data_IF_810199929411
#
_entry.id   IF_810199929411
#
_cell.length_a   1.000
_cell.length_b   1.000
_cell.length_c   1.000
_cell.angle_alpha   90.00
_cell.angle_beta   90.00
_cell.angle_gamma   90.00
#
_symmetry.space_group_name_H-M   'P 1'
#
loop_
_entity.id
_entity.type
_entity.pdbx_description
1 polymer ?
#
# COMPACT_ATOMS: atom_id res chain seq x y z
N UNK A 1 -0.65 4.32 -10.18
CA UNK A 1 -0.01 4.49 -11.49
C UNK A 1 1.36 4.89 -10.64
N UNK A 2 1.78 6.13 -9.75
CA UNK A 2 3.13 6.35 -9.76
C UNK A 2 4.27 5.42 -8.86
N UNK A 3 3.27 4.55 -7.90
CA UNK A 3 3.54 3.74 -6.84
C UNK A 3 4.13 2.66 -7.68
N UNK A 4 3.39 2.06 -8.62
CA UNK A 4 4.03 0.93 -9.63
C UNK A 4 4.93 0.93 -10.32
N UNK A 5 5.48 2.39 -11.12
CA UNK A 5 6.38 2.68 -11.54
C UNK A 5 7.41 2.66 -10.98
N UNK A 6 7.71 3.16 -9.88
CA UNK A 6 8.81 2.92 -8.73
C UNK A 6 8.95 1.71 -8.81
N UNK A 7 8.55 0.48 -9.13
CA UNK A 7 8.95 -0.81 -9.08
C UNK A 7 9.39 -1.35 -10.39
N UNK A 8 9.05 -1.00 -11.67
CA UNK A 8 9.64 -1.05 -12.72
C UNK A 8 10.82 -0.46 -12.71
N UNK A 9 10.81 0.72 -12.91
CA UNK A 9 12.46 1.74 -12.69
C UNK A 9 13.50 1.68 -11.68
N UNK A 10 12.26 1.18 -10.94
CA UNK A 10 13.29 1.25 -9.31
C UNK A 10 12.80 3.04 -8.80
N UNK A 11 13.78 2.92 -7.40
CA UNK A 11 13.63 4.17 -7.05
C UNK A 11 14.44 5.14 -7.22
N UNK A 12 15.96 5.17 -7.17
CA UNK A 12 16.60 6.45 -7.75
C UNK A 12 15.80 6.87 -9.46
N UNK A 13 15.81 5.73 -9.99
CA UNK A 13 15.03 6.59 -11.16
C UNK A 13 13.91 7.22 -11.22
N UNK A 14 13.35 6.49 -10.09
CA UNK A 14 11.88 7.90 -10.40
C UNK A 14 12.03 8.61 -8.80
N UNK A 15 12.79 8.53 -8.33
CA UNK A 15 13.24 10.34 -7.39
C UNK A 15 13.80 10.69 -8.28
N UNK A 16 15.13 10.58 -9.62
CA UNK A 16 15.09 11.78 -10.45
C UNK A 16 14.29 12.08 -11.32
N UNK A 17 13.13 11.23 -11.98
CA UNK A 17 12.13 11.32 -12.63
C UNK A 17 10.84 13.29 -11.76
N UNK A 18 10.68 12.43 -10.58
CA UNK A 18 9.71 13.36 -9.81
C UNK A 18 10.31 14.65 -9.66
N UNK A 19 11.57 14.81 -9.58
CA UNK A 19 12.69 16.28 -9.67
C UNK A 19 12.41 16.97 -10.32
N UNK A 20 12.83 16.13 -11.76
CA UNK A 20 13.02 16.98 -12.72
C UNK A 20 11.21 16.97 -13.06
N UNK A 21 10.37 16.52 -13.56
CA UNK A 21 9.07 17.23 -13.77
C UNK A 21 8.58 17.83 -12.28
N UNK A 22 9.31 18.34 -10.99
CA UNK A 22 8.47 19.29 -9.91
C UNK A 22 9.63 20.60 -10.67
N UNK A 23 10.54 20.27 -11.62
CA UNK A 23 11.33 21.15 -11.41
C UNK A 23 10.48 22.20 -12.90
N UNK A 24 10.67 21.29 -14.02
CA UNK A 24 10.05 21.77 -15.24
C UNK A 24 8.76 22.36 -14.68
N UNK A 25 8.04 21.51 -14.23
CA UNK A 25 6.25 21.86 -14.25
C UNK A 25 5.56 22.50 -13.26
N UNK A 26 6.50 22.86 -12.13
CA UNK A 26 6.22 23.90 -11.31
C UNK A 26 5.33 25.31 -11.46
N UNK A 27 4.14 25.75 -10.74
CA UNK A 27 3.69 27.17 -11.24
C UNK A 27 2.67 26.92 -12.49
N UNK A 28 2.85 25.42 -13.21
CA UNK A 28 2.28 25.51 -14.96
C UNK A 28 1.13 24.17 -14.37
N UNK A 29 0.23 24.60 -15.49
CA UNK A 29 -1.12 23.34 -16.09
C UNK A 29 -0.56 22.77 -16.80
N UNK A 30 -0.61 21.16 -16.94
CA UNK A 30 -0.62 19.93 -17.99
C UNK A 30 -1.31 19.45 -18.13
N UNK A 31 -1.74 18.72 -19.55
CA UNK A 31 -2.40 17.72 -19.62
C UNK A 31 -1.84 16.39 -19.65
N UNK A 32 -2.62 15.38 -19.11
CA UNK A 32 -1.94 13.66 -19.29
C UNK A 32 -1.12 13.51 -20.66
N UNK A 33 -1.45 14.22 -21.60
CA UNK A 33 -0.70 13.99 -23.10
C UNK A 33 1.16 14.80 -22.96
N UNK A 34 0.95 15.79 -22.08
CA UNK A 34 2.01 16.44 -21.96
C UNK A 34 3.16 15.97 -21.04
N UNK A 35 2.46 15.25 -20.00
CA UNK A 35 2.78 14.36 -18.64
C UNK A 35 3.18 13.30 -19.43
N UNK A 36 2.94 12.36 -20.48
CA UNK A 36 2.80 11.06 -21.31
C UNK A 36 4.47 11.22 -22.09
N UNK A 37 4.49 12.01 -22.77
CA UNK A 37 5.49 12.69 -23.84
C UNK A 37 7.08 13.11 -22.57
N UNK A 38 6.58 13.80 -21.45
CA UNK A 38 7.75 14.26 -20.74
C UNK A 38 8.55 13.19 -20.00
N UNK A 39 7.18 12.05 -19.70
CA UNK A 39 7.64 10.42 -19.05
C UNK A 39 8.72 9.70 -19.94
N UNK A 40 8.18 9.67 -20.83
CA UNK A 40 9.10 8.66 -22.47
C UNK A 40 10.46 9.98 -22.50
N UNK A 41 10.54 10.54 -22.18
CA UNK A 41 12.01 11.21 -22.16
C UNK A 41 12.63 11.01 -21.04
N UNK A 42 12.33 11.25 -20.29
CA UNK A 42 12.79 11.02 -18.88
C UNK A 42 12.99 9.48 -18.54
N UNK A 43 12.44 8.90 -19.07
CA UNK A 43 12.41 7.50 -18.45
C UNK A 43 12.34 6.44 -19.47
N UNK A 44 13.62 6.64 -20.96
CA UNK A 44 13.25 5.98 -21.77
C UNK A 44 13.66 4.25 -22.04
N UNK A 45 12.32 4.04 -22.76
CA UNK A 45 11.84 2.50 -23.12
C UNK A 45 11.16 1.84 -22.03
N UNK A 46 10.43 2.89 -21.50
CA UNK A 46 9.22 2.29 -20.16
C UNK A 46 7.89 2.18 -20.96
N UNK A 47 7.66 2.13 -22.59
CA UNK A 47 6.23 1.83 -22.87
C UNK A 47 6.71 -0.03 -23.12
N UNK A 48 7.87 -0.12 -23.02
CA UNK A 48 7.80 -1.72 -23.07
C UNK A 48 7.58 -2.71 -22.05
N UNK A 49 7.69 -1.84 -21.12
CA UNK A 49 7.59 -2.66 -19.67
C UNK A 49 6.42 -2.61 -19.18
N UNK A 50 5.40 -1.48 -19.41
CA UNK A 50 4.29 -0.76 -19.70
C UNK A 50 3.37 0.13 -20.52
N UNK A 51 1.91 -0.76 -20.42
CA UNK A 51 1.40 -0.19 -21.36
C UNK A 51 0.39 1.07 -20.77
N UNK A 52 1.38 2.48 -21.08
CA UNK A 52 0.71 4.05 -20.43
C UNK A 52 -0.43 3.83 -21.34
N UNK A 53 -0.96 3.23 -22.25
CA UNK A 53 -2.89 4.09 -22.21
C UNK A 53 -3.83 3.13 -21.45
N UNK A 54 -3.26 1.76 -21.42
CA UNK A 54 -4.06 1.07 -20.73
C UNK A 54 -4.10 1.48 -18.77
N UNK A 55 -2.67 2.25 -18.48
CA UNK A 55 -2.59 2.93 -17.08
C UNK A 55 -3.55 4.68 -17.20
N UNK A 56 -3.36 5.21 -17.97
CA UNK A 56 -4.28 5.98 -18.03
C UNK A 56 -5.59 6.17 -18.98
N UNK A 57 -6.21 5.74 -19.59
CA UNK A 57 -7.20 5.61 -19.75
C UNK A 57 -8.39 3.93 -19.44
N UNK A 58 -7.55 3.20 -19.13
CA UNK A 58 -7.85 1.89 -19.04
C UNK A 58 -8.79 2.29 -17.66
N UNK A 59 -9.54 0.68 -17.30
CA UNK A 59 -11.04 0.46 -16.36
C UNK A 59 -10.26 -0.22 -15.05
N UNK A 60 -10.36 -0.16 -14.08
CA UNK A 60 -10.03 -0.96 -13.20
C UNK A 60 -8.14 -0.78 -13.13
N UNK A 61 -8.43 -1.94 -12.45
CA UNK A 61 -6.74 -1.81 -11.61
C UNK A 61 -5.73 -2.59 -13.03
N UNK A 62 -4.93 -1.86 -13.63
CA UNK A 62 -4.10 -3.12 -14.75
C UNK A 62 -3.51 -4.02 -14.48
N UNK A 63 -3.33 -5.52 -15.43
CA UNK A 63 -2.88 -6.55 -15.47
C UNK A 63 -1.69 -6.60 -14.91
N UNK A 64 -0.63 -5.37 -15.40
CA UNK A 64 0.57 -5.55 -14.92
C UNK A 64 0.94 -4.83 -13.22
N UNK A 65 -0.17 -4.41 -12.87
CA UNK A 65 -0.38 -3.34 -11.42
C UNK A 65 0.49 -4.34 -10.53
N UNK A 66 1.65 -4.43 -10.06
CA UNK A 66 2.21 -5.21 -9.04
C UNK A 66 1.85 -4.71 -7.56
N UNK A 67 1.38 -5.78 -6.96
CA UNK A 67 0.64 -5.83 -5.13
C UNK A 67 2.21 -5.17 -4.51
N UNK A 68 1.63 -3.92 -3.68
CA UNK A 68 2.84 -3.85 -2.40
C UNK A 68 2.90 -4.99 -1.91
N UNK A 69 4.22 -5.56 -1.34
CA UNK A 69 4.11 -6.89 -0.30
C UNK A 69 4.42 -5.56 1.39
N UNK A 70 3.54 -6.49 2.22
CA UNK A 70 4.05 -5.88 3.59
C UNK A 70 4.31 -7.04 4.07
N UNK A 71 5.47 -6.79 5.08
CA UNK A 71 5.98 -7.95 6.05
C UNK A 71 4.82 -7.72 7.35
N UNK A 72 4.74 -6.51 7.92
CA UNK A 72 4.07 -6.26 9.18
C UNK A 72 2.23 -6.56 8.44
N UNK A 73 1.69 -6.44 7.31
CA UNK A 73 0.55 -6.65 7.05
C UNK A 73 0.24 -8.16 6.73
N UNK A 74 1.22 -8.89 6.33
CA UNK A 74 1.40 -10.35 6.28
C UNK A 74 1.45 -11.06 7.81
N UNK A 75 2.09 -10.26 8.74
CA UNK A 75 2.26 -10.55 10.17
C UNK A 75 1.00 -10.01 10.88
N UNK A 76 0.37 -9.07 10.78
CA UNK A 76 -1.28 -8.83 11.67
C UNK A 76 -2.16 -9.97 10.90
N UNK A 77 -2.42 -9.94 9.20
CA UNK A 77 -3.43 -10.93 8.73
C UNK A 77 -2.89 -12.48 9.77
N UNK A 78 -1.62 -13.25 9.88
CA UNK A 78 -1.53 -14.26 10.59
C UNK A 78 -1.61 -14.44 12.14
N UNK A 79 -1.83 -13.53 12.65
CA UNK A 79 -2.46 -13.60 14.27
C UNK A 79 -3.68 -13.06 14.09
N UNK A 80 -4.41 -12.34 13.06
CA UNK A 80 -5.52 -12.43 13.22
C UNK A 80 -6.38 -14.02 12.35
N UNK A 81 -5.71 -14.88 12.07
CA UNK A 81 -6.37 -15.82 11.55
C UNK A 81 -6.28 -17.12 12.54
N UNK A 82 -5.05 -17.08 13.40
CA UNK A 82 -4.29 -17.86 14.85
C UNK A 82 -5.59 -17.21 15.50
N UNK A 83 -6.32 -16.61 15.85
CA UNK A 83 -7.43 -15.74 16.50
C UNK A 83 -8.46 -17.16 16.71
N UNK A 84 -9.03 -17.73 15.38
CA UNK A 84 -9.85 -18.73 15.26
C UNK A 84 -9.52 -19.50 15.89
N UNK A 85 -8.49 -19.85 15.96
CA UNK A 85 -7.56 -21.19 16.41
C UNK A 85 -7.78 -20.69 18.34
N UNK A 86 -7.77 -19.82 18.66
CA UNK A 86 -8.36 -19.34 20.11
C UNK A 86 -6.90 -18.25 20.52
N UNK A 87 -5.73 -18.41 19.65
CA UNK A 87 -4.73 -17.22 20.31
C UNK A 87 -4.80 -15.71 19.83
N UNK A 88 -4.90 -15.59 21.32
CA UNK A 88 -4.63 -13.90 21.28
C UNK A 88 -3.14 -13.57 21.21
N UNK A 89 -3.02 -12.33 20.74
CA UNK A 89 -2.12 -11.49 20.62
C UNK A 89 -1.33 -11.40 21.55
N UNK A 90 0.08 -11.26 22.08
CA UNK A 90 0.32 -11.04 23.14
C UNK A 90 0.80 -9.44 23.20
N UNK A 91 0.78 -8.79 24.18
CA UNK A 91 1.06 -7.32 24.47
C UNK A 91 2.31 -6.67 24.29
N UNK A 92 3.36 -7.72 23.94
CA UNK A 92 4.52 -7.08 23.24
C UNK A 92 4.77 -7.55 21.70
N UNK A 93 3.54 -8.23 21.12
CA UNK A 93 3.62 -8.56 20.19
C UNK A 93 2.88 -7.49 19.22
N UNK A 94 1.66 -6.59 19.85
CA UNK A 94 1.29 -5.64 19.43
C UNK A 94 1.53 -4.28 20.21
N UNK A 95 2.72 -3.82 20.63
CA UNK A 95 3.28 -2.94 21.90
C UNK A 95 3.41 -1.71 20.76
N UNK A 96 4.21 -1.92 19.53
CA UNK A 96 4.15 -0.55 18.06
C UNK A 96 2.87 -0.45 17.69
N UNK A 97 1.77 -1.00 17.84
CA UNK A 97 0.77 -0.83 16.52
C UNK A 97 0.07 0.34 16.60
N UNK A 98 -0.41 1.11 15.95
CA UNK A 98 -1.07 2.32 15.67
C UNK A 98 -2.48 1.92 15.58
N UNK A 99 -3.31 3.16 14.69
CA UNK A 99 -4.34 2.50 14.89
C UNK A 99 -4.78 2.04 13.53
N UNK A 100 -3.91 2.27 12.93
CA UNK A 100 -3.81 1.46 11.36
C UNK A 100 -3.97 -0.03 11.34
N UNK A 101 -3.13 -0.49 11.95
CA UNK A 101 -2.16 -1.88 12.36
C UNK A 101 -3.55 -2.33 13.43
N UNK A 102 -4.34 -1.93 14.00
CA UNK A 102 -5.51 -2.09 14.95
C UNK A 102 -6.72 -2.37 14.07
N UNK A 103 -6.90 -1.22 13.15
CA UNK A 103 -8.06 -1.33 12.51
C UNK A 103 -7.49 -2.94 11.39
N UNK A 104 -6.87 -2.63 10.93
CA UNK A 104 -6.55 -4.23 10.33
C UNK A 104 -6.90 -5.48 10.62
N UNK A 105 -6.08 -5.51 12.17
CA UNK A 105 -6.71 -6.66 12.88
C UNK A 105 -7.76 -7.09 13.05
N UNK A 106 -8.51 -5.70 13.60
CA UNK A 106 -10.13 -6.24 13.63
C UNK A 106 -10.98 -6.52 13.03
N UNK A 107 -10.50 -5.63 11.98
CA UNK A 107 -11.06 -5.87 9.97
C UNK A 107 -10.96 -7.31 9.80
N UNK A 108 -10.34 -7.96 10.08
CA UNK A 108 -9.72 -9.31 9.68
C UNK A 108 -10.10 -10.39 10.75
N UNK A 109 -10.42 -10.09 12.03
CA UNK A 109 -11.18 -11.05 13.07
C UNK A 109 -12.60 -11.84 12.73
N UNK A 110 -12.50 -12.83 13.33
CA UNK A 110 -14.11 -13.88 12.60
C UNK A 110 -15.50 -12.85 13.09
N UNK A 111 -16.36 -12.88 12.57
CA UNK A 111 -17.62 -12.05 12.58
C UNK A 111 -18.40 -12.50 13.87
N UNK A 112 -17.87 -14.07 14.10
CA UNK A 112 -18.97 -14.46 15.45
C UNK A 112 -17.04 -14.61 16.54
N UNK A 113 -17.33 -13.66 17.80
CA UNK A 113 -16.22 -13.95 18.79
C UNK A 113 -16.76 -14.29 19.83
N UNK A 114 -16.83 -15.84 20.56
CA UNK A 114 -17.08 -16.05 21.85
C UNK A 114 -16.82 -14.82 22.65
N UNK A 115 -17.73 -14.76 24.05
CA UNK A 115 -17.56 -13.62 25.10
C UNK A 115 -16.37 -13.38 25.70
N UNK A 116 -15.58 -14.46 25.85
CA UNK A 116 -14.42 -14.26 26.63
C UNK A 116 -13.01 -13.69 26.07
N UNK A 117 -13.57 -14.22 24.34
CA UNK A 117 -12.21 -13.27 23.00
C UNK A 117 -12.68 -11.96 23.12
N UNK A 118 -13.77 -11.86 23.27
CA UNK A 118 -14.14 -9.90 22.74
C UNK A 118 -14.08 -9.32 23.93
N UNK A 119 -13.62 -10.03 25.15
CA UNK A 119 -13.25 -8.89 26.61
C UNK A 119 -11.66 -9.16 26.50
N UNK A 120 -11.40 -10.04 26.23
CA UNK A 120 -9.49 -10.11 26.28
C UNK A 120 -9.05 -9.15 24.68
N UNK A 121 -9.68 -8.69 23.45
CA UNK A 121 -9.30 -7.88 22.20
C UNK A 121 -9.45 -6.57 22.92
N UNK A 122 -11.23 -6.26 23.53
CA UNK A 122 -11.42 -4.56 23.97
C UNK A 122 -10.51 -4.30 25.45
N UNK A 123 -9.54 -5.20 25.99
CA UNK A 123 -8.77 -5.09 27.14
C UNK A 123 -7.61 -4.41 26.59
N UNK A 124 -7.45 -5.02 25.24
CA UNK A 124 -5.99 -4.96 24.69
C UNK A 124 -5.65 -3.33 24.00
N UNK A 125 -6.92 -2.47 23.29
CA UNK A 125 -6.61 -1.87 22.58
C UNK A 125 -7.12 -0.61 23.71
N UNK A 126 -7.71 -0.58 25.02
CA UNK A 126 -8.36 -0.03 25.72
C UNK A 126 -6.40 0.69 26.57
N UNK A 127 -5.99 0.01 26.55
CA UNK A 127 -4.91 0.17 27.51
C UNK A 127 -3.69 1.08 26.47
N UNK A 128 -3.63 0.94 25.24
CA UNK A 128 -2.41 1.42 24.75
C UNK A 128 -2.84 3.19 24.45
N UNK A 129 -4.41 4.03 24.80
CA UNK A 129 -5.17 5.37 24.46
C UNK A 129 -3.91 5.82 25.57
#
# INVERSE_FOLDING_TARGET
MCFYWNAWIGRPAFDCFILDYIDEFKFRSIDTKTFLEFLKVEVPGIEKDIDLVLWTEGTGIPPDAHEPVSDLYTKILSLANEFEHGRIPREDEVADWKGQEWEIYLENLPRVLEASQMCAVVGMEGKLG
#
